data_IF_076028862087
#
_entry.id   IF_076028862087
#
_cell.length_a   1.000
_cell.length_b   1.000
_cell.length_c   1.000
_cell.angle_alpha   90.00
_cell.angle_beta   90.00
_cell.angle_gamma   90.00
#
_symmetry.space_group_name_H-M   'P 1'
#
loop_
_entity.id
_entity.type
_entity.pdbx_description
1 polymer ?
#
# COMPACT_ATOMS: atom_id res chain seq x y z
N UNK A 1 6.31 -18.28 36.76
CA UNK A 1 7.01 -17.93 35.28
C UNK A 1 5.94 -18.42 34.26
N UNK A 2 5.72 -17.61 33.42
CA UNK A 2 4.68 -17.98 32.31
C UNK A 2 5.63 -19.02 31.63
N UNK A 3 5.19 -20.34 31.49
CA UNK A 3 5.66 -21.54 30.35
C UNK A 3 5.49 -21.10 29.09
N UNK A 4 6.48 -20.14 28.22
CA UNK A 4 6.40 -20.26 26.87
C UNK A 4 6.09 -21.17 26.37
N UNK A 5 5.90 -22.36 26.92
CA UNK A 5 5.64 -23.40 25.86
C UNK A 5 4.17 -24.09 25.69
N UNK A 6 3.58 -23.59 26.70
CA UNK A 6 2.06 -23.73 26.81
C UNK A 6 1.99 -22.94 25.95
N UNK A 7 0.42 -23.28 25.13
CA UNK A 7 -0.36 -23.00 24.29
C UNK A 7 -1.54 -21.83 24.30
N UNK A 8 -1.03 -20.94 23.83
CA UNK A 8 -2.16 -19.56 24.23
C UNK A 8 -3.24 -19.77 22.71
N UNK A 9 -4.21 -20.15 22.97
CA UNK A 9 -5.37 -19.81 21.94
C UNK A 9 -5.78 -18.42 21.67
N UNK A 10 -5.30 -17.46 20.54
CA UNK A 10 -5.18 -16.20 20.49
C UNK A 10 -6.85 -15.69 20.33
N UNK A 11 -7.04 -16.66 19.28
CA UNK A 11 -8.95 -16.35 18.66
C UNK A 11 -10.06 -17.33 19.23
N UNK A 12 -9.71 -17.34 20.72
CA UNK A 12 -11.02 -18.82 21.17
C UNK A 12 -11.09 -19.89 20.40
N UNK A 13 -11.50 -20.94 20.50
CA UNK A 13 -11.62 -22.09 20.09
C UNK A 13 -12.76 -22.44 18.55
N UNK A 14 -13.10 -20.90 17.93
CA UNK A 14 -13.52 -21.15 16.63
C UNK A 14 -12.42 -20.73 15.65
N UNK A 15 -11.63 -20.14 15.67
CA UNK A 15 -10.34 -19.64 15.15
C UNK A 15 -9.32 -20.63 14.72
N UNK A 16 -9.03 -21.23 16.07
CA UNK A 16 -7.52 -22.13 15.71
C UNK A 16 -6.25 -22.11 15.77
N UNK A 17 -6.30 -20.50 15.98
CA UNK A 17 -5.17 -19.47 15.88
C UNK A 17 -4.42 -19.34 17.55
N UNK A 18 -3.08 -19.59 17.54
CA UNK A 18 -2.74 -19.88 18.82
C UNK A 18 -0.92 -19.31 18.94
N UNK A 19 -0.05 -18.83 20.07
CA UNK A 19 1.12 -19.27 19.85
C UNK A 19 1.53 -20.30 20.74
N UNK A 20 2.88 -20.58 20.49
CA UNK A 20 3.34 -21.60 21.33
C UNK A 20 4.92 -21.26 21.16
N UNK A 21 5.54 -21.16 22.85
CA UNK A 21 7.02 -20.63 22.37
C UNK A 21 7.13 -19.30 21.39
N UNK A 22 7.62 -19.04 20.33
CA UNK A 22 7.31 -17.63 19.77
C UNK A 22 7.00 -18.27 18.30
N UNK A 23 6.32 -19.61 18.25
CA UNK A 23 6.40 -19.73 17.07
C UNK A 23 4.21 -19.29 16.87
N UNK A 24 4.02 -18.92 15.93
CA UNK A 24 2.69 -18.62 15.20
C UNK A 24 2.17 -19.62 15.07
N UNK A 25 0.34 -20.30 15.13
CA UNK A 25 -0.21 -21.61 15.11
C UNK A 25 -1.33 -21.45 14.60
N UNK A 26 -1.33 -21.86 13.09
CA UNK A 26 -2.85 -21.34 12.02
C UNK A 26 -3.59 -22.77 13.05
N UNK A 27 -4.71 -22.86 12.32
CA UNK A 27 -6.15 -23.59 12.42
C UNK A 27 -5.42 -25.12 11.55
N UNK A 28 -4.91 -24.98 10.72
CA UNK A 28 -4.80 -26.13 9.45
C UNK A 28 -2.97 -26.72 10.19
N UNK A 29 -2.79 -26.56 11.32
CA UNK A 29 -1.43 -27.03 11.92
C UNK A 29 0.39 -26.61 11.32
N UNK A 30 -0.10 -25.13 10.40
CA UNK A 30 1.25 -24.81 10.10
C UNK A 30 1.87 -23.85 11.35
N UNK A 31 3.05 -24.09 11.41
CA UNK A 31 3.52 -23.50 12.72
C UNK A 31 4.46 -22.50 11.75
N UNK A 32 4.76 -21.01 12.45
CA UNK A 32 5.43 -19.43 11.33
C UNK A 32 6.26 -19.55 12.76
N UNK A 33 7.25 -19.39 11.98
CA UNK A 33 8.79 -18.63 12.89
C UNK A 33 8.64 -17.70 12.69
N UNK A 34 9.00 -16.65 14.04
CA UNK A 34 9.19 -15.20 13.98
C UNK A 34 9.95 -14.44 12.91
N UNK A 35 10.72 -15.07 12.45
CA UNK A 35 11.44 -14.63 11.25
C UNK A 35 10.46 -14.00 9.85
N UNK A 36 9.37 -15.16 9.65
CA UNK A 36 8.33 -15.13 8.36
C UNK A 36 7.65 -13.85 9.02
N UNK A 37 6.89 -13.77 10.16
CA UNK A 37 6.29 -13.31 10.60
C UNK A 37 6.51 -11.56 10.59
N UNK A 38 7.66 -11.53 10.46
CA UNK A 38 8.63 -9.97 9.87
C UNK A 38 7.77 -9.11 8.74
N UNK A 39 7.35 -10.07 7.51
CA UNK A 39 7.25 -10.14 6.83
C UNK A 39 5.50 -9.63 6.55
N UNK A 40 4.71 -10.10 7.29
CA UNK A 40 3.34 -10.06 7.47
C UNK A 40 3.29 -8.37 8.04
N UNK A 41 3.62 -7.94 8.88
CA UNK A 41 3.59 -6.18 8.86
C UNK A 41 4.06 -5.31 7.59
N UNK A 42 5.25 -6.16 6.77
CA UNK A 42 5.18 -5.56 6.11
C UNK A 42 4.52 -5.46 4.89
N UNK A 43 3.94 -6.33 4.92
CA UNK A 43 2.85 -6.62 3.41
C UNK A 43 1.26 -5.96 4.02
N UNK A 44 1.06 -6.16 5.08
CA UNK A 44 -0.49 -5.28 5.45
C UNK A 44 0.00 -4.04 5.47
N UNK A 45 1.06 -2.97 5.42
CA UNK A 45 1.62 -1.88 5.50
C UNK A 45 1.63 -1.61 3.44
N UNK A 46 2.38 -2.50 3.45
CA UNK A 46 1.96 -2.11 1.24
C UNK A 46 0.43 -2.19 1.07
N UNK A 47 0.00 -2.99 1.87
CA UNK A 47 -1.42 -3.23 1.19
C UNK A 47 -2.59 -2.10 1.35
N UNK A 48 -1.69 -1.75 2.55
CA UNK A 48 -2.76 -0.48 3.50
C UNK A 48 -2.12 0.57 2.34
N UNK A 49 -0.87 1.11 2.29
CA UNK A 49 -0.73 2.21 1.48
C UNK A 49 -1.57 1.84 -0.13
N UNK A 50 -1.01 0.95 -0.41
CA UNK A 50 -2.25 0.79 -1.84
C UNK A 50 -3.55 1.31 -1.82
N UNK A 51 -4.23 0.76 -0.32
CA UNK A 51 -5.34 1.28 -0.50
C UNK A 51 -6.05 2.56 -0.25
N UNK A 52 -5.29 3.34 0.58
CA UNK A 52 -4.85 4.76 0.20
C UNK A 52 -5.13 5.35 -0.55
N UNK A 53 -3.92 5.43 -1.62
CA UNK A 53 -3.43 5.73 -3.22
C UNK A 53 -4.88 5.31 -3.77
N UNK A 54 -5.46 4.04 -4.07
CA UNK A 54 -6.62 3.78 -4.15
C UNK A 54 -8.01 5.03 -4.26
N UNK A 55 -7.70 5.16 -2.81
CA UNK A 55 -8.92 5.56 -2.29
C UNK A 55 -8.40 7.00 -2.64
N UNK A 56 -7.21 7.45 -2.75
CA UNK A 56 -7.39 9.21 -2.75
C UNK A 56 -7.55 9.16 -4.32
N UNK A 57 -6.83 8.38 -5.39
CA UNK A 57 -7.95 8.35 -6.69
C UNK A 57 -8.90 8.33 -6.99
N UNK A 58 -9.74 7.54 -6.27
CA UNK A 58 -11.27 7.40 -6.39
C UNK A 58 -11.80 9.06 -6.42
N UNK A 59 -10.99 9.41 -4.95
CA UNK A 59 -11.67 10.68 -4.73
C UNK A 59 -11.40 11.80 -4.97
N UNK A 60 -10.67 11.75 -5.80
CA UNK A 60 -10.08 12.73 -6.98
C UNK A 60 -10.93 12.39 -8.35
N UNK A 61 -11.03 11.25 -8.70
CA UNK A 61 -12.45 11.06 -9.79
C UNK A 61 -13.74 11.76 -9.57
N UNK A 62 -14.33 11.53 -8.35
CA UNK A 62 -15.52 11.92 -8.19
C UNK A 62 -15.37 13.26 -8.05
N UNK A 63 -14.31 14.33 -7.77
CA UNK A 63 -14.23 15.88 -7.17
C UNK A 63 -14.36 16.48 -9.47
N UNK A 64 -14.35 15.36 -10.66
CA UNK A 64 -13.99 15.56 -11.90
C UNK A 64 -14.83 14.92 -12.45
N UNK A 65 -15.74 14.75 -12.80
CA UNK A 65 -16.87 13.77 -13.15
C UNK A 65 -16.43 13.72 -15.28
N UNK A 66 -15.52 14.59 -15.92
CA UNK A 66 -15.85 15.24 -16.84
C UNK A 66 -14.87 15.05 -17.69
N UNK A 67 -13.38 14.53 -16.71
CA UNK A 67 -11.82 14.19 -18.04
C UNK A 67 -12.41 12.59 -18.06
N UNK A 68 -12.03 12.26 -19.33
CA UNK A 68 -12.33 11.00 -19.45
C UNK A 68 -10.72 10.31 -18.89
N UNK A 69 -11.17 9.28 -18.22
CA UNK A 69 -9.67 8.40 -17.62
C UNK A 69 -8.62 8.43 -18.58
N UNK A 70 -7.51 8.85 -18.45
CA UNK A 70 -6.44 7.91 -19.24
C UNK A 70 -6.34 6.90 -18.76
N UNK A 71 -6.56 5.63 -19.55
CA UNK A 71 -6.76 4.40 -19.25
C UNK A 71 -5.07 4.17 -18.49
N UNK A 72 -4.19 4.10 -17.55
CA UNK A 72 -2.77 3.83 -17.38
C UNK A 72 -2.52 2.56 -17.87
N UNK A 73 -2.09 3.00 -19.18
CA UNK A 73 -1.78 1.46 -19.83
C UNK A 73 -0.97 0.48 -19.02
N UNK A 74 -1.07 -0.81 -18.46
CA UNK A 74 0.02 -1.10 -17.87
C UNK A 74 1.09 -1.18 -19.16
N UNK A 75 2.31 -0.59 -19.30
CA UNK A 75 3.04 0.15 -19.58
C UNK A 75 3.35 0.94 -20.45
N UNK A 76 2.63 2.36 -19.83
CA UNK A 76 3.09 3.79 -19.74
C UNK A 76 4.17 4.34 -18.05
N UNK A 77 4.76 3.27 -17.79
CA UNK A 77 6.18 3.62 -17.44
C UNK A 77 6.98 2.95 -18.00
N UNK A 78 7.34 2.29 -19.17
CA UNK A 78 8.40 2.15 -19.52
C UNK A 78 9.35 3.91 -20.03
N UNK A 79 10.23 3.90 -19.06
CA UNK A 79 10.65 5.38 -18.90
C UNK A 79 11.76 5.16 -20.29
N UNK A 80 11.81 5.91 -21.31
CA UNK A 80 12.42 6.17 -22.40
C UNK A 80 13.86 6.76 -21.27
N UNK A 81 14.95 5.84 -21.12
CA UNK A 81 15.83 5.81 -20.33
C UNK A 81 15.87 5.47 -18.75
N UNK A 82 17.16 4.99 -18.31
CA UNK A 82 17.08 4.62 -16.80
C UNK A 82 17.37 5.75 -15.97
N UNK A 83 16.85 7.00 -16.35
CA UNK A 83 16.85 8.09 -15.47
C UNK A 83 16.00 8.19 -13.86
N UNK A 84 17.03 8.17 -12.73
CA UNK A 84 16.05 8.57 -11.56
C UNK A 84 15.26 9.50 -11.94
N UNK A 85 14.29 9.42 -11.88
CA UNK A 85 13.34 10.33 -11.31
C UNK A 85 12.68 10.85 -10.10
N UNK A 86 13.03 12.18 -9.48
CA UNK A 86 13.00 12.32 -8.15
C UNK A 86 11.40 12.85 -8.28
N UNK A 87 9.93 12.44 -7.60
CA UNK A 87 8.96 12.32 -7.43
C UNK A 87 8.94 14.03 -6.92
N UNK A 88 9.57 14.45 -6.28
CA UNK A 88 8.89 15.96 -5.75
C UNK A 88 9.15 16.70 -7.19
N UNK A 89 10.34 16.41 -7.86
CA UNK A 89 10.24 17.24 -9.47
C UNK A 89 9.49 17.55 -9.85
N UNK A 90 8.96 15.90 -9.91
CA UNK A 90 7.77 15.61 -11.34
C UNK A 90 6.42 16.73 -10.07
N UNK A 91 6.17 16.63 -9.30
CA UNK A 91 5.50 17.25 -8.58
C UNK A 91 5.49 18.70 -9.00
N UNK A 92 6.45 19.37 -8.26
CA UNK A 92 7.03 20.86 -8.65
C UNK A 92 6.35 21.31 -9.82
N UNK A 93 6.29 20.53 -10.97
CA UNK A 93 7.05 20.91 -12.44
C UNK A 93 5.55 21.01 -13.09
N UNK A 94 4.44 19.66 -12.54
CA UNK A 94 3.32 19.64 -12.79
C UNK A 94 2.25 21.28 -11.97
N UNK A 95 2.55 21.49 -11.07
CA UNK A 95 2.30 22.75 -10.49
C UNK A 95 2.21 23.95 -10.72
N UNK A 96 3.62 23.66 -11.41
CA UNK A 96 4.03 25.42 -12.33
C UNK A 96 3.36 25.57 -13.45
N UNK A 97 2.94 23.83 -14.04
CA UNK A 97 2.47 24.27 -15.20
C UNK A 97 1.25 24.72 -15.58
N UNK A 98 0.66 24.21 -14.11
CA UNK A 98 -1.00 24.52 -13.76
C UNK A 98 -1.00 26.31 -13.54
N UNK A 99 0.17 26.96 -13.13
CA UNK A 99 -0.18 27.90 -12.25
C UNK A 99 0.00 29.05 -13.88
N UNK A 100 0.91 28.35 -14.87
CA UNK A 100 1.82 29.26 -16.09
C UNK A 100 0.00 29.44 -17.44
N UNK A 101 -0.47 28.31 -16.92
CA UNK A 101 -2.02 28.23 -17.93
C UNK A 101 -2.95 29.45 -17.55
N UNK A 102 -3.27 29.46 -15.79
CA UNK A 102 -4.19 30.73 -15.58
C UNK A 102 -3.71 32.23 -15.98
N UNK A 103 -2.60 32.16 -15.60
CA UNK A 103 -2.03 33.55 -16.41
C UNK A 103 -2.16 34.42 -17.45
N UNK A 104 -2.38 33.09 -18.83
CA UNK A 104 -2.60 33.40 -20.04
C UNK A 104 -3.60 33.82 -20.45
N UNK A 105 -4.54 33.71 -19.70
CA UNK A 105 -5.75 34.48 -19.91
C UNK A 105 -6.97 35.17 -19.79
N UNK A 106 -5.64 35.98 -18.97
CA UNK A 106 -6.04 37.49 -18.18
C UNK A 106 -5.37 38.50 -19.10
N UNK A 107 -4.83 38.19 -20.07
CA UNK A 107 -3.98 39.42 -21.05
C UNK A 107 -4.83 40.30 -22.56
#
# INVERSE_FOLDING_TARGET
>A
MIDTYDRVDLAGPWAGFGFQANHFFTPEGKTIEPCDMRFWSLTCCIAREWSLMMATERSARSANPEAPTATRTPGAWISAGNNVIYLRDVLLKRRQQGNQRDNTEVG
#
